data_IF_331575434118
#
_entry.id   IF_331575434118
#
_cell.length_a   1.000
_cell.length_b   1.000
_cell.length_c   1.000
_cell.angle_alpha   90.00
_cell.angle_beta   90.00
_cell.angle_gamma   90.00
#
_symmetry.space_group_name_H-M   'P 1'
#
loop_
_entity.id
_entity.type
_entity.pdbx_description
1 polymer ?
#
# COMPACT_ATOMS: atom_id res chain seq x y z
N UNK A 1 -9.99 0.93 10.72
CA UNK A 1 -10.79 -0.04 10.01
C UNK A 1 -12.12 1.25 9.92
N UNK A 2 -12.71 1.24 9.30
CA UNK A 2 -13.97 2.08 9.38
C UNK A 2 -14.72 1.78 7.58
N UNK A 3 -16.08 1.47 8.05
CA UNK A 3 -17.34 0.81 7.28
C UNK A 3 -16.63 -0.38 6.49
N UNK A 4 -15.83 -1.60 6.94
CA UNK A 4 -15.51 -2.85 6.21
C UNK A 4 -16.58 -3.90 6.51
N UNK A 5 -16.82 -4.96 5.35
CA UNK A 5 -17.56 -5.95 5.50
C UNK A 5 -18.93 -5.82 4.78
N UNK A 6 -18.68 -4.70 3.62
CA UNK A 6 -20.14 -4.76 3.07
C UNK A 6 -20.11 -5.58 2.01
N UNK A 7 -21.18 -6.50 1.41
CA UNK A 7 -21.72 -6.91 0.64
C UNK A 7 -21.59 -6.34 -1.03
N UNK A 8 -21.90 -7.22 -1.52
CA UNK A 8 -21.93 -6.85 -3.45
C UNK A 8 -23.00 -5.58 -3.76
N UNK A 9 -24.12 -6.10 -2.90
CA UNK A 9 -25.26 -4.66 -2.73
C UNK A 9 -25.03 -3.23 -2.53
N UNK A 10 -23.94 -3.18 -1.67
CA UNK A 10 -23.16 -1.76 -1.14
C UNK A 10 -22.76 -1.53 -2.30
N UNK A 11 -21.70 -1.66 -3.31
CA UNK A 11 -21.76 -1.88 -4.34
C UNK A 11 -19.92 -1.03 -4.36
N UNK A 12 -19.41 -1.34 -2.82
CA UNK A 12 -18.18 -0.70 -2.18
C UNK A 12 -17.01 -1.51 -2.84
N UNK A 13 -15.98 -0.94 -2.96
CA UNK A 13 -14.88 -1.81 -3.33
C UNK A 13 -13.88 -1.50 -1.87
N UNK A 14 -13.36 -2.59 -1.67
CA UNK A 14 -12.54 -3.06 -0.17
C UNK A 14 -11.29 -2.43 -0.32
N UNK A 15 -10.92 -1.17 0.19
CA UNK A 15 -9.37 -0.81 0.11
C UNK A 15 -8.15 -0.73 1.48
N UNK A 16 -7.12 -1.28 1.13
CA UNK A 16 -6.16 -1.24 1.82
C UNK A 16 -5.43 -0.07 1.75
N UNK A 17 -5.46 1.12 2.32
CA UNK A 17 -5.28 2.28 2.10
C UNK A 17 -4.26 2.86 2.77
N UNK A 18 -3.13 3.02 2.19
CA UNK A 18 -1.84 3.73 2.11
C UNK A 18 -2.07 5.02 3.16
N UNK A 19 -0.98 5.76 4.30
CA UNK A 19 -0.87 6.36 5.01
C UNK A 19 -0.55 7.59 3.55
N UNK A 20 -0.56 9.46 4.83
CA UNK A 20 -0.29 10.17 3.38
C UNK A 20 1.21 9.85 3.27
N UNK A 21 1.14 10.67 1.66
CA UNK A 21 3.09 10.23 1.08
C UNK A 21 3.65 11.27 1.97
N UNK A 22 3.66 12.18 2.66
CA UNK A 22 4.08 12.49 3.28
C UNK A 22 4.83 12.21 4.55
N UNK A 23 4.13 10.92 4.72
CA UNK A 23 4.59 10.26 5.72
C UNK A 23 4.68 8.88 5.22
N UNK A 24 6.01 8.56 4.64
CA UNK A 24 6.64 7.51 4.36
C UNK A 24 6.57 6.18 5.64
N UNK A 25 6.19 5.15 5.55
CA UNK A 25 6.43 4.40 6.36
C UNK A 25 6.16 2.60 6.03
N UNK A 26 7.04 2.01 5.90
CA UNK A 26 7.09 0.70 5.76
C UNK A 26 6.19 0.00 6.21
N UNK A 27 5.02 0.52 7.19
CA UNK A 27 4.00 -0.47 7.75
C UNK A 27 3.37 -0.63 6.95
N UNK A 28 3.27 0.55 5.75
CA UNK A 28 2.06 0.67 4.40
C UNK A 28 2.38 -0.79 3.86
N UNK A 29 3.53 -0.78 3.12
CA UNK A 29 3.84 -1.65 2.42
C UNK A 29 3.73 -3.68 3.22
N UNK A 30 3.34 -3.87 4.70
CA UNK A 30 3.22 -4.78 4.88
C UNK A 30 1.40 -5.25 5.03
N UNK A 31 0.99 -3.86 5.04
CA UNK A 31 -0.74 -4.42 5.34
C UNK A 31 -0.91 -4.63 3.33
N UNK A 32 0.39 -3.96 2.94
CA UNK A 32 0.03 -3.87 1.21
C UNK A 32 -0.37 -5.70 1.14
N UNK A 33 0.73 -6.24 1.71
CA UNK A 33 1.58 -7.21 1.33
C UNK A 33 0.15 -8.43 1.87
N UNK A 34 -0.01 -8.62 2.93
CA UNK A 34 -1.69 -9.33 3.73
C UNK A 34 -2.70 -9.01 2.57
N UNK A 35 -2.76 -7.37 2.49
CA UNK A 35 -3.93 -7.28 1.05
C UNK A 35 -3.89 -7.83 -0.11
N UNK A 36 -2.44 -8.31 -0.82
CA UNK A 36 -2.42 -8.99 -1.77
C UNK A 36 -2.27 -10.46 -1.75
N UNK A 37 -2.17 -10.81 -0.46
CA UNK A 37 -1.95 -12.28 -0.31
C UNK A 37 -3.45 -12.60 -0.08
N UNK A 38 -4.25 -12.09 0.56
CA UNK A 38 -5.52 -12.25 0.67
C UNK A 38 -6.49 -12.45 -0.47
N UNK A 39 -6.15 -11.29 -1.43
CA UNK A 39 -6.78 -11.26 -2.74
C UNK A 39 -6.27 -12.64 -3.71
N UNK A 40 -5.02 -13.15 -3.49
CA UNK A 40 -4.33 -13.86 -4.36
C UNK A 40 -5.26 -15.18 -3.70
N UNK A 41 -5.31 -15.78 -2.41
CA UNK A 41 -6.30 -16.76 -2.19
C UNK A 41 -7.59 -16.61 -2.19
N UNK A 42 -7.87 -15.81 -1.88
CA UNK A 42 -9.63 -15.48 -2.37
C UNK A 42 -9.79 -15.77 -3.70
N UNK A 43 -8.85 -15.22 -4.64
CA UNK A 43 -9.22 -15.39 -6.08
C UNK A 43 -8.98 -16.72 -6.48
N UNK A 44 -7.99 -17.76 -5.71
CA UNK A 44 -7.95 -18.94 -6.56
C UNK A 44 -8.95 -20.02 -5.90
N UNK A 45 -9.13 -19.56 -4.72
CA UNK A 45 -10.41 -20.35 -3.90
C UNK A 45 -12.11 -19.94 -4.96
N UNK A 46 -11.63 -18.86 -5.31
CA UNK A 46 -13.22 -18.71 -6.02
C UNK A 46 -13.59 -19.28 -7.77
N UNK A 47 -12.88 -19.40 -7.67
CA UNK A 47 -11.93 -19.68 -9.47
C UNK A 47 -12.29 -21.41 -9.33
N UNK A 48 -12.06 -22.35 -8.20
CA UNK A 48 -12.32 -23.51 -7.91
C UNK A 48 -10.81 -24.10 -7.52
N UNK A 49 -10.05 -23.43 -7.25
CA UNK A 49 -8.93 -24.58 -6.65
C UNK A 49 -9.01 -24.03 -5.27
N UNK A 50 -8.02 -25.60 -5.20
CA UNK A 50 -7.86 -25.55 -3.36
C UNK A 50 -6.56 -25.23 -2.76
N UNK A 51 -7.09 -24.24 -1.75
CA UNK A 51 -5.65 -23.31 -1.19
C UNK A 51 -6.02 -23.34 0.35
N UNK A 52 -4.32 -23.19 0.43
CA UNK A 52 -4.03 -23.59 2.37
C UNK A 52 -5.38 -22.78 2.97
N UNK A 53 -5.52 -21.32 2.66
CA UNK A 53 -6.05 -20.50 3.19
C UNK A 53 -7.12 -19.67 2.61
N UNK A 54 -8.43 -20.63 2.23
CA UNK A 54 -9.65 -20.31 1.78
C UNK A 54 -10.26 -18.82 1.81
N UNK A 55 -10.22 -18.43 3.20
CA UNK A 55 -10.87 -16.93 4.16
C UNK A 55 -12.00 -16.80 3.69
N UNK A 56 -12.73 -17.69 3.93
CA UNK A 56 -14.87 -17.44 3.91
C UNK A 56 -15.16 -17.71 5.16
N UNK A 57 -16.05 -16.98 5.23
CA UNK A 57 -17.28 -17.70 6.57
C UNK A 57 -18.61 -18.31 6.23
N UNK A 58 -18.57 -19.41 6.74
CA UNK A 58 -19.84 -20.25 6.20
C UNK A 58 -20.88 -19.40 5.78
N UNK A 59 -21.47 -18.33 5.96
CA UNK A 59 -22.70 -17.47 5.91
C UNK A 59 -22.25 -16.52 5.17
N UNK A 60 -21.41 -16.51 5.12
CA UNK A 60 -20.63 -15.14 4.07
C UNK A 60 -20.27 -15.78 2.50
N UNK A 61 -20.12 -14.85 1.45
CA UNK A 61 -19.40 -14.54 0.15
C UNK A 61 -17.98 -15.43 -0.22
N UNK A 62 -18.53 -16.16 -1.23
CA UNK A 62 -16.89 -17.01 -1.56
C UNK A 62 -16.07 -16.13 -2.97
N UNK A 63 -16.85 -14.99 -3.36
CA UNK A 63 -15.98 -14.08 -4.57
C UNK A 63 -14.34 -13.59 -3.92
N UNK A 64 -14.26 -13.75 -5.10
CA UNK A 64 -12.71 -12.56 -5.00
C UNK A 64 -12.92 -11.33 -4.17
N UNK A 65 -11.79 -11.50 -3.14
CA UNK A 65 -11.43 -10.06 -2.72
C UNK A 65 -11.63 -8.82 -3.10
N UNK A 66 -11.14 -8.98 -4.11
CA UNK A 66 -10.25 -7.84 -5.41
C UNK A 66 -10.29 -6.64 -4.40
N UNK A 67 -9.64 -6.83 -3.33
CA UNK A 67 -9.39 -5.28 -2.48
C UNK A 67 -8.26 -4.27 -3.15
N UNK A 68 -8.54 -2.93 -3.44
CA UNK A 68 -7.62 -1.93 -3.82
C UNK A 68 -6.35 -1.49 -3.15
N UNK A 69 -5.23 -1.58 -3.49
CA UNK A 69 -4.39 -0.70 -3.04
C UNK A 69 -4.44 1.05 -3.29
N UNK A 70 -5.03 1.66 -2.10
CA UNK A 70 -5.47 2.85 -2.16
C UNK A 70 -4.00 3.66 -1.77
N UNK A 71 -4.25 5.04 -2.46
CA UNK A 71 -3.52 6.64 -2.11
C UNK A 71 -4.14 6.77 -0.88
N UNK A 72 -3.51 7.76 0.21
CA UNK A 72 -4.04 8.31 1.37
C UNK A 72 -5.66 8.66 0.51
N UNK A 73 -6.74 9.00 1.93
CA UNK A 73 -8.12 9.38 2.11
C UNK A 73 -8.38 9.95 2.88
N UNK A 74 -9.03 11.15 2.88
CA UNK A 74 -9.67 11.42 4.34
C UNK A 74 -11.10 10.77 4.50
N UNK A 75 -11.52 11.53 5.41
CA UNK A 75 -12.58 11.17 6.41
C UNK A 75 -13.25 9.84 7.20
N UNK A 76 -12.11 9.64 8.15
CA UNK A 76 -12.02 8.32 9.32
C UNK A 76 -10.88 9.07 10.01
N UNK A 77 -10.97 8.66 10.84
CA UNK A 77 -9.75 8.80 12.47
C UNK A 77 -8.53 8.85 12.18
N UNK A 78 -7.94 7.82 11.17
CA UNK A 78 -6.80 7.44 10.82
C UNK A 78 -5.92 9.11 10.41
N UNK A 79 -6.90 9.74 9.94
CA UNK A 79 -5.93 11.34 9.82
C UNK A 79 -5.65 11.98 10.72
N UNK A 80 -6.13 12.02 12.31
CA UNK A 80 -5.80 12.67 13.15
C UNK A 80 -4.62 12.20 13.79
N UNK A 81 -4.05 10.87 13.85
CA UNK A 81 -2.99 10.29 14.11
C UNK A 81 -1.71 10.42 13.31
N UNK A 82 -2.40 10.76 11.50
CA UNK A 82 -1.15 10.50 10.89
C UNK A 82 -1.03 12.17 10.34
N UNK A 83 -1.53 13.41 11.49
CA UNK A 83 -1.29 14.45 10.93
C UNK A 83 0.24 14.80 11.66
N UNK A 84 0.65 15.62 11.23
CA UNK A 84 2.15 16.49 11.41
C UNK A 84 2.63 16.62 12.77
N UNK A 85 1.19 16.72 13.35
CA UNK A 85 1.05 16.98 14.91
C UNK A 85 1.84 15.64 15.96
N UNK A 86 0.94 14.30 15.35
CA UNK A 86 1.60 13.16 15.85
C UNK A 86 2.41 12.14 15.04
N UNK A 87 2.67 12.06 13.96
CA UNK A 87 3.32 11.74 12.53
C UNK A 87 3.38 10.11 13.11
N UNK A 88 2.06 9.53 13.32
CA UNK A 88 1.79 8.27 13.63
C UNK A 88 1.72 7.42 12.06
N UNK A 89 2.18 6.16 11.21
CA UNK A 89 2.15 5.70 10.32
C UNK A 89 0.59 5.13 10.85
N UNK A 90 -0.21 5.20 10.14
CA UNK A 90 -1.54 4.18 10.15
C UNK A 90 -1.90 3.18 8.59
N UNK A 91 -2.69 1.91 9.26
CA UNK A 91 -2.95 1.08 8.15
C UNK A 91 -4.81 1.48 8.33
N UNK A 92 -5.29 2.18 6.55
CA UNK A 92 -7.30 2.33 6.64
C UNK A 92 -7.05 1.19 5.42
N UNK A 93 -8.55 0.84 6.24
CA UNK A 93 -8.98 -0.11 6.02
C UNK A 93 -10.56 0.03 5.80
N UNK A 94 -11.19 -0.03 4.76
CA UNK A 94 -12.27 0.61 4.33
C UNK A 94 -12.90 0.47 3.33
N UNK A 95 -14.17 0.33 3.50
CA UNK A 95 -15.12 0.07 1.66
C UNK A 95 -15.82 1.20 1.21
N UNK A 96 -15.35 1.72 0.48
CA UNK A 96 -15.90 2.91 -0.40
C UNK A 96 -16.15 2.50 -2.01
N UNK A 97 -16.72 3.22 -3.21
CA UNK A 97 -17.85 3.91 -2.26
C UNK A 97 -19.17 3.00 -1.61
N UNK A 98 -19.69 3.57 -0.67
CA UNK A 98 -20.80 3.05 -0.38
C UNK A 98 -21.91 3.92 -0.35
N UNK A 99 -22.96 2.93 -1.26
CA UNK A 99 -24.31 3.96 -1.32
C UNK A 99 -25.24 3.92 -0.81
N UNK A 100 -24.91 3.24 0.76
CA UNK A 100 -26.14 3.63 1.76
C UNK A 100 -25.32 3.66 3.18
N UNK A 101 -23.94 4.37 3.35
CA UNK A 101 -23.40 5.12 4.02
C UNK A 101 -24.68 6.37 4.23
N UNK A 102 -24.99 6.70 5.42
CA UNK A 102 -25.89 7.55 5.84
C UNK A 102 -27.12 7.53 5.58
N UNK A 103 -27.61 6.84 5.60
CA UNK A 103 -28.93 6.12 5.05
C UNK A 103 -29.54 5.16 6.24
N UNK A 104 -30.67 5.38 6.47
CA UNK A 104 -31.68 3.96 7.00
C UNK A 104 -31.24 2.69 6.16
N UNK A 105 -31.15 2.39 4.98
CA UNK A 105 -30.19 1.50 4.61
C UNK A 105 -29.01 0.95 4.78
N UNK A 106 -28.13 1.77 5.51
CA UNK A 106 -27.14 1.24 6.48
C UNK A 106 -27.37 -0.03 7.75
N UNK A 107 -27.72 -1.48 7.39
CA UNK A 107 -27.81 -2.40 8.10
C UNK A 107 -27.05 -3.53 8.28
N UNK A 108 -27.01 -4.08 9.07
CA UNK A 108 -26.47 -5.20 9.65
C UNK A 108 -26.64 -6.39 8.49
N UNK A 109 -27.69 -6.34 7.52
CA UNK A 109 -28.35 -7.29 6.24
C UNK A 109 -27.38 -6.93 5.45
N UNK A 110 -26.59 -5.95 5.07
CA UNK A 110 -25.68 -5.47 4.05
C UNK A 110 -23.88 -6.04 4.30
N UNK A 111 -23.73 -6.66 4.80
CA UNK A 111 -22.76 -6.80 5.69
C UNK A 111 -22.59 -8.38 5.44
N UNK A 112 -21.25 -8.36 4.79
CA UNK A 112 -20.83 -9.78 3.90
C UNK A 112 -20.16 -10.55 5.36
N UNK A 113 -19.95 -11.12 5.90
CA UNK A 113 -19.29 -12.19 6.88
C UNK A 113 -18.11 -12.53 6.63
N UNK A 114 -17.80 -12.73 5.27
CA UNK A 114 -16.98 -13.45 4.81
C UNK A 114 -15.67 -12.47 4.58
N UNK A 115 -16.49 -11.13 3.81
CA UNK A 115 -14.91 -10.09 3.80
C UNK A 115 -15.08 -9.13 4.93
N UNK A 116 -15.78 -9.14 5.74
CA UNK A 116 -15.73 -8.95 7.68
C UNK A 116 -14.73 -9.54 7.63
N UNK A 117 -14.16 -10.95 7.93
CA UNK A 117 -13.27 -12.06 8.32
C UNK A 117 -12.18 -11.47 7.82
N UNK A 118 -12.08 -11.18 6.00
CA UNK A 118 -10.84 -11.03 5.22
C UNK A 118 -10.37 -9.47 6.07
N UNK A 119 -11.02 -8.77 5.75
CA UNK A 119 -10.85 -7.30 6.74
C UNK A 119 -10.14 -7.27 8.32
N UNK A 120 -10.82 -8.01 8.84
CA UNK A 120 -9.99 -8.22 10.59
C UNK A 120 -8.66 -9.11 10.41
N UNK A 121 -8.84 -10.22 9.05
CA UNK A 121 -7.42 -10.46 9.11
C UNK A 121 -6.38 -9.78 8.38
N UNK A 122 -6.34 -8.60 7.88
CA UNK A 122 -5.52 -8.17 7.11
C UNK A 122 -4.93 -6.88 8.70
N UNK A 123 -5.89 -6.69 8.71
CA UNK A 123 -5.65 -5.78 10.22
C UNK A 123 -4.53 -6.34 11.21
N UNK A 124 -5.10 -7.58 11.70
CA UNK A 124 -4.64 -8.55 12.86
C UNK A 124 -3.61 -9.18 12.49
N UNK A 125 -3.13 -9.84 11.30
CA UNK A 125 -1.89 -10.53 10.43
C UNK A 125 -0.63 -9.07 11.03
N UNK A 126 -1.16 -7.77 10.36
CA UNK A 126 -0.25 -6.94 9.92
C UNK A 126 0.29 -6.55 11.70
N UNK A 127 -0.68 -5.88 12.53
CA UNK A 127 -0.66 -6.01 13.78
C UNK A 127 0.51 -6.94 14.59
N UNK A 128 0.19 -8.37 14.33
CA UNK A 128 0.72 -9.30 14.50
C UNK A 128 1.83 -9.18 14.57
N UNK A 129 1.97 -8.96 13.14
CA UNK A 129 3.82 -9.41 12.50
C UNK A 129 4.56 -7.69 13.04
N UNK A 130 3.65 -6.78 13.33
CA UNK A 130 4.64 -5.32 13.29
C UNK A 130 5.25 -5.28 14.68
N UNK A 131 4.03 -6.19 15.87
CA UNK A 131 4.09 -6.19 17.25
C UNK A 131 5.11 -7.31 17.28
N UNK A 132 6.04 -8.27 16.67
CA UNK A 132 6.42 -9.11 16.68
C UNK A 132 8.00 -9.28 15.91
N UNK A 133 8.16 -7.99 15.23
CA UNK A 133 9.64 -7.83 14.71
C UNK A 133 10.51 -7.86 15.28
N UNK A 134 11.73 -8.55 14.61
CA UNK A 134 12.96 -9.42 14.84
C UNK A 134 13.96 -8.80 13.76
N UNK A 135 15.07 -8.55 14.39
CA UNK A 135 16.21 -8.10 13.66
C UNK A 135 16.39 -9.11 12.69
N UNK A 136 16.21 -10.09 12.43
CA UNK A 136 16.41 -11.29 11.43
C UNK A 136 15.48 -10.93 10.36
N UNK A 137 14.36 -10.28 10.62
CA UNK A 137 12.85 -9.88 9.74
C UNK A 137 13.73 -8.62 8.77
N UNK A 138 14.40 -7.74 9.13
CA UNK A 138 14.79 -6.90 8.31
C UNK A 138 15.07 -7.42 6.58
N UNK A 139 15.27 -8.20 5.93
CA UNK A 139 16.19 -8.80 5.02
C UNK A 139 14.66 -8.64 4.14
N UNK A 140 13.93 -9.14 4.84
CA UNK A 140 12.63 -9.96 4.15
C UNK A 140 11.79 -8.15 3.68
N UNK A 141 11.61 -7.73 4.93
CA UNK A 141 10.66 -6.57 4.38
C UNK A 141 11.94 -5.55 3.56
N UNK A 142 13.17 -5.22 3.55
CA UNK A 142 13.37 -4.97 2.66
C UNK A 142 13.46 -5.27 1.05
N UNK A 143 13.43 -6.77 1.23
CA UNK A 143 12.71 -7.23 -0.23
C UNK A 143 11.45 -7.16 -0.70
N UNK A 144 10.62 -6.67 0.47
CA UNK A 144 9.34 -6.48 0.00
C UNK A 144 9.11 -4.92 -0.21
N UNK A 145 9.99 -3.69 0.50
CA UNK A 145 10.32 -2.63 -0.10
C UNK A 145 10.50 -2.34 -1.50
N UNK A 146 11.95 -3.41 -1.63
CA UNK A 146 12.53 -3.39 -3.21
C UNK A 146 11.35 -3.40 -4.48
N UNK A 147 10.52 -4.60 -4.33
CA UNK A 147 9.38 -5.22 -5.06
C UNK A 147 8.60 -4.05 -4.86
N UNK A 148 8.11 -3.62 -4.17
CA UNK A 148 6.68 -2.64 -3.98
C UNK A 148 7.96 -1.31 -4.57
N UNK A 149 8.78 -0.94 -4.23
CA UNK A 149 9.50 0.48 -4.91
C UNK A 149 9.58 0.10 -6.81
N UNK A 150 9.73 -1.01 -7.13
CA UNK A 150 9.71 -1.31 -9.25
C UNK A 150 8.43 -0.53 -9.64
N UNK A 151 7.48 -1.42 -8.53
CA UNK A 151 5.98 -0.87 -9.11
C UNK A 151 5.37 0.03 -9.09
N UNK A 152 5.59 1.09 -7.56
CA UNK A 152 6.04 2.33 -7.45
C UNK A 152 6.43 3.06 -8.42
N UNK A 153 7.70 3.11 -8.87
CA UNK A 153 8.67 3.37 -9.93
C UNK A 153 7.88 3.78 -11.15
N UNK A 154 7.44 2.32 -11.60
CA UNK A 154 6.75 1.93 -12.88
C UNK A 154 5.18 2.83 -13.07
N UNK A 155 4.94 3.18 -11.81
CA UNK A 155 3.77 4.02 -11.93
C UNK A 155 4.41 5.48 -12.24
N UNK A 156 5.54 5.99 -11.68
CA UNK A 156 5.72 7.21 -11.20
C UNK A 156 6.36 7.84 -12.95
N UNK A 157 7.18 6.68 -13.49
CA UNK A 157 7.97 6.95 -14.65
C UNK A 157 6.76 7.22 -15.62
N UNK A 158 5.45 6.29 -15.81
CA UNK A 158 4.53 6.64 -16.81
C UNK A 158 3.80 8.11 -16.44
N UNK A 159 3.47 8.22 -14.82
CA UNK A 159 3.05 9.54 -14.87
C UNK A 159 4.14 10.83 -15.47
N UNK A 160 5.27 10.65 -14.89
CA UNK A 160 6.26 11.60 -15.14
C UNK A 160 6.16 11.77 -16.84
N UNK A 161 6.04 11.15 -17.78
CA UNK A 161 5.92 11.35 -19.17
C UNK A 161 4.97 12.29 -19.72
N UNK A 162 4.29 12.25 -19.04
CA UNK A 162 2.98 12.79 -19.22
C UNK A 162 2.73 14.90 -18.48
N UNK A 163 4.12 14.97 -18.14
CA UNK A 163 4.59 15.87 -17.07
C UNK A 163 5.43 17.33 -18.00
N UNK A 164 5.73 18.19 -18.06
CA UNK A 164 6.28 18.96 -18.11
C UNK A 164 7.73 19.09 -17.40
N UNK A 165 8.73 19.09 -18.16
CA UNK A 165 10.24 19.01 -17.81
C UNK A 165 10.20 19.37 -16.03
N UNK A 166 10.12 20.34 -15.43
CA UNK A 166 10.06 20.90 -13.83
C UNK A 166 9.01 19.95 -12.89
N UNK A 167 7.66 19.96 -13.57
CA UNK A 167 7.00 19.02 -12.87
C UNK A 167 7.61 17.48 -12.53
N UNK A 168 8.12 17.12 -13.68
CA UNK A 168 8.85 15.55 -13.56
C UNK A 168 10.09 15.49 -13.23
N UNK A 169 10.54 16.36 -12.97
CA UNK A 169 12.11 16.63 -12.35
C UNK A 169 11.45 16.38 -10.80
N UNK A 170 10.70 17.18 -10.54
CA UNK A 170 9.93 17.23 -8.68
C UNK A 170 9.12 16.29 -8.55
N UNK A 171 8.44 15.64 -9.44
CA UNK A 171 7.74 13.94 -8.76
C UNK A 171 8.98 13.27 -8.54
N UNK A 172 9.97 13.31 -9.83
CA UNK A 172 10.95 12.54 -9.46
C UNK A 172 11.64 12.94 -8.50
N UNK A 173 12.22 13.61 -7.82
CA UNK A 173 12.86 13.99 -6.92
C UNK A 173 11.82 13.97 -5.39
N UNK A 174 10.84 13.68 -5.62
CA UNK A 174 9.74 13.37 -5.17
C UNK A 174 9.82 12.05 -4.31
N UNK A 175 10.03 10.89 -5.44
CA UNK A 175 9.83 9.62 -5.70
C UNK A 175 11.17 9.05 -5.12
N UNK A 176 12.31 9.36 -5.66
CA UNK A 176 13.43 8.71 -4.48
C UNK A 176 13.46 9.54 -3.12
N UNK A 177 13.10 10.30 -2.88
CA UNK A 177 12.87 10.96 -1.49
C UNK A 177 11.94 9.93 -0.72
N UNK A 178 10.73 9.66 -0.84
CA UNK A 178 9.70 8.96 -0.73
C UNK A 178 10.10 7.13 -0.54
N UNK A 179 10.95 6.74 -1.39
CA UNK A 179 11.24 5.51 -1.24
C UNK A 179 12.79 5.16 -0.15
N UNK A 180 13.50 6.40 -0.19
CA UNK A 180 14.63 6.20 0.70
C UNK A 180 14.09 6.46 1.99
N UNK A 181 12.98 7.45 2.35
CA UNK A 181 12.01 7.52 3.56
C UNK A 181 11.46 6.23 4.11
N UNK A 182 10.86 5.84 2.79
CA UNK A 182 10.42 4.64 3.58
C UNK A 182 11.79 3.30 4.18
N UNK A 183 12.79 3.01 3.74
CA UNK A 183 13.68 2.20 4.36
C UNK A 183 14.28 3.11 5.51
N UNK A 184 14.61 4.31 5.76
CA UNK A 184 14.63 5.36 7.01
C UNK A 184 13.30 4.97 8.06
N UNK A 185 12.31 4.76 7.64
CA UNK A 185 11.34 4.74 8.54
C UNK A 185 11.15 2.87 9.09
N UNK A 186 11.82 1.80 8.67
CA UNK A 186 12.06 1.04 9.28
C UNK A 186 13.46 1.03 10.83
N UNK A 187 14.35 1.89 10.45
CA UNK A 187 15.50 2.13 12.16
C UNK A 187 14.13 2.47 13.17
N UNK A 188 12.38 3.27 12.71
CA UNK A 188 11.88 3.78 14.29
C UNK A 188 11.62 2.44 14.87
N UNK A 189 11.59 1.27 13.89
CA UNK A 189 10.46 -0.06 14.68
C UNK A 189 11.53 -1.20 14.64
N UNK A 190 12.73 -0.82 13.99
CA UNK A 190 13.53 -1.99 13.67
C UNK A 190 15.20 -1.68 13.23
N UNK A 191 15.91 -1.91 14.23
CA UNK A 191 17.40 -1.98 13.70
C UNK A 191 17.93 -2.42 12.43
N UNK A 192 18.28 -1.87 11.76
CA UNK A 192 19.05 -2.26 10.39
C UNK A 192 20.55 -2.77 10.99
N UNK A 193 21.08 -3.72 10.00
CA UNK A 193 22.98 -3.41 10.21
C UNK A 193 23.09 -2.81 9.27
N UNK A 194 24.12 -1.69 9.22
CA UNK A 194 24.61 -1.00 8.35
C UNK A 194 25.15 -1.63 6.54
N UNK A 195 25.44 -2.79 6.71
CA UNK A 195 25.57 -3.58 5.61
C UNK A 195 24.20 -3.24 4.62
N UNK A 196 23.26 -3.99 5.65
CA UNK A 196 21.75 -4.25 5.00
C UNK A 196 20.99 -2.64 4.77
N UNK A 197 21.55 -1.33 5.23
CA UNK A 197 21.42 -0.04 4.86
C UNK A 197 21.79 0.15 3.79
N UNK A 198 23.21 -0.30 3.60
CA UNK A 198 23.93 0.06 2.23
C UNK A 198 23.63 -0.72 0.82
N UNK A 199 23.22 -1.88 1.10
CA UNK A 199 22.71 -2.80 -0.36
C UNK A 199 21.35 -1.77 -0.34
N UNK A 200 20.29 -1.85 0.52
CA UNK A 200 19.12 -1.06 0.14
C UNK A 200 19.73 0.41 -0.54
N UNK A 201 20.69 1.29 -0.39
CA UNK A 201 20.59 2.47 -0.63
C UNK A 201 21.56 2.15 -2.27
N UNK A 202 22.07 1.17 -2.31
CA UNK A 202 22.92 1.24 -3.34
C UNK A 202 21.66 0.78 -4.58
N UNK A 203 20.99 -0.04 -3.69
CA UNK A 203 19.26 -0.28 -4.98
C UNK A 203 18.76 0.81 -5.75
N UNK A 204 18.65 1.96 -4.45
CA UNK A 204 17.88 3.19 -4.56
C UNK A 204 18.51 3.99 -5.62
N UNK A 205 19.88 3.91 -5.64
CA UNK A 205 20.89 4.62 -6.00
C UNK A 205 20.98 4.17 -8.09
N UNK A 206 20.37 2.92 -8.36
CA UNK A 206 20.26 2.93 -9.79
C UNK A 206 19.09 3.61 -10.38
N UNK A 207 18.07 3.66 -9.56
CA UNK A 207 16.92 4.72 -10.54
C UNK A 207 17.40 6.12 -10.25
N UNK A 208 18.22 6.65 -9.40
CA UNK A 208 18.81 8.05 -9.79
C UNK A 208 19.20 8.14 -10.97
N UNK A 209 20.67 7.65 -11.11
CA UNK A 209 20.96 7.47 -12.34
C UNK A 209 20.34 7.21 -13.72
N UNK A 210 19.60 6.18 -13.37
CA UNK A 210 18.53 6.14 -14.93
C UNK A 210 17.70 7.50 -14.70
N UNK A 211 17.05 8.31 -13.86
CA UNK A 211 16.38 9.31 -13.84
C UNK A 211 17.06 10.57 -14.74
N UNK A 212 18.32 10.39 -14.12
CA UNK A 212 19.15 11.56 -14.38
C UNK A 212 19.94 11.58 -16.25
N UNK A 213 19.97 10.24 -16.56
CA UNK A 213 20.05 9.78 -17.89
C UNK A 213 18.76 10.12 -19.03
N UNK A 214 17.60 9.88 -18.31
CA UNK A 214 16.53 10.44 -18.78
C UNK A 214 16.00 11.71 -18.93
N UNK A 215 16.35 12.56 -18.19
CA UNK A 215 16.14 14.35 -18.22
C UNK A 215 17.26 14.63 -19.06
N UNK A 216 18.49 14.06 -19.68
CA UNK A 216 19.54 14.77 -20.19
C UNK A 216 19.06 14.47 -21.54
N UNK A 217 18.58 13.40 -22.07
CA UNK A 217 18.19 12.91 -22.97
C UNK A 217 16.44 13.81 -24.18
N UNK A 218 15.98 14.35 -22.56
CA UNK A 218 14.66 15.17 -22.83
C UNK A 218 15.53 16.64 -23.20
N UNK A 219 16.27 17.05 -22.24
CA UNK A 219 17.04 18.36 -22.85
C UNK A 219 17.66 18.13 -24.14
N UNK A 220 18.29 17.54 -24.72
CA UNK A 220 19.01 17.24 -26.29
C UNK A 220 17.50 17.23 -27.11
N UNK A 221 16.53 16.90 -26.78
CA UNK A 221 15.04 17.31 -27.65
C UNK A 221 14.76 18.14 -27.76
N UNK A 222 14.83 19.31 -26.98
CA UNK A 222 14.65 20.11 -26.92
C UNK A 222 15.47 21.54 -27.06
N UNK A 223 16.74 21.30 -27.63
CA UNK A 223 17.71 21.93 -28.07
C UNK A 223 18.05 21.96 -29.41
N UNK A 224 17.27 21.29 -30.05
CA UNK A 224 17.40 20.93 -31.59
C UNK A 224 16.10 20.93 -32.34
N UNK A 225 15.03 21.61 -31.82
CA UNK A 225 14.04 21.88 -32.61
C UNK A 225 13.95 23.36 -32.60
#
# INVERSE_FOLDING_TARGET
MDMVGGGPEIKAIFHVTRGPASLPSFVNDVAEHFGEFVNQQSWQFAKGASVAYPMFAPEGGKEALQAEIAEFSIGSDHQVYSDSSFGIPAIYLNDWPDRYIHTNFDTPANVDPTKLKRAAFIGAASAYFLANLKPADASSILRLLQSHSLRRTSTMVARRAALPAGEAANLTRFHLWHERALVDSMERLLPISDRTRTDAMAFLAVWKSCSERLNLQRLRKVTVG
#
